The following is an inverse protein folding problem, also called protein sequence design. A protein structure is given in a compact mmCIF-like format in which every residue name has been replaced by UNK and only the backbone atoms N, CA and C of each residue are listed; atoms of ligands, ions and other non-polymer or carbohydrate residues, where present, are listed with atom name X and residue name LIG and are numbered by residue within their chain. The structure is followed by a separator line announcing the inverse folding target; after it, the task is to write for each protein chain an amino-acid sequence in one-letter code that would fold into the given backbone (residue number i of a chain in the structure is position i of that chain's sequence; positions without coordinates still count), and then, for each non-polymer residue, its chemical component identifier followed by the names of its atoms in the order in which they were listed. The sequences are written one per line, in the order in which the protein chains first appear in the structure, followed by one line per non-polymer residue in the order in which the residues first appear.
data_IF_519115631618
#
_entry.id   IF_519115631618
#
_cell.length_a   1.000
_cell.length_b   1.000
_cell.length_c   1.000
_cell.angle_alpha   90.00
_cell.angle_beta   90.00
_cell.angle_gamma   90.00
#
_symmetry.space_group_name_H-M   'P 1'
#
loop_
_entity.id
_entity.type
_entity.pdbx_description
1 polymer ?
#
# COMPACT_ATOMS: atom_id res chain seq x y z
N UNK A 1 -4.17 -22.56 -41.53
CA UNK A 1 -5.21 -23.83 -41.73
C UNK A 1 -6.67 -23.21 -41.91
N UNK A 2 -7.50 -23.26 -42.99
CA UNK A 2 -8.56 -23.72 -43.28
C UNK A 2 -9.62 -24.16 -42.03
N UNK A 3 -10.30 -22.81 -42.03
CA UNK A 3 -11.64 -23.04 -40.35
C UNK A 3 -12.23 -23.82 -40.98
N UNK A 4 -12.65 -24.63 -40.20
CA UNK A 4 -13.46 -25.70 -40.21
C UNK A 4 -15.16 -24.83 -40.30
N UNK A 5 -15.66 -24.84 -41.45
CA UNK A 5 -17.00 -24.52 -41.59
C UNK A 5 -17.97 -24.57 -40.40
N UNK A 6 -17.82 -25.85 -40.01
CA UNK A 6 -19.02 -25.95 -38.55
C UNK A 6 -18.89 -25.35 -37.26
N UNK A 7 -17.39 -25.30 -37.12
CA UNK A 7 -16.67 -24.88 -35.95
C UNK A 7 -16.84 -23.42 -36.16
N UNK A 8 -16.76 -22.62 -37.40
CA UNK A 8 -16.93 -21.21 -37.74
C UNK A 8 -18.58 -20.79 -37.83
N UNK A 9 -19.48 -21.73 -38.00
CA UNK A 9 -21.46 -22.10 -37.58
C UNK A 9 -21.48 -21.42 -36.10
N UNK A 10 -20.94 -22.75 -35.61
CA UNK A 10 -21.14 -22.99 -34.05
C UNK A 10 -20.83 -21.48 -33.47
N UNK A 11 -19.34 -20.93 -33.42
CA UNK A 11 -18.91 -19.34 -33.07
C UNK A 11 -20.07 -18.64 -33.63
N UNK A 12 -20.05 -18.47 -34.58
CA UNK A 12 -20.99 -17.12 -35.43
C UNK A 12 -22.41 -17.45 -34.55
N UNK A 13 -22.94 -18.40 -34.06
CA UNK A 13 -23.81 -18.99 -33.06
C UNK A 13 -24.22 -18.35 -31.70
N UNK A 14 -23.18 -19.05 -31.19
CA UNK A 14 -22.80 -18.31 -29.57
C UNK A 14 -22.59 -16.76 -29.64
N UNK A 15 -21.94 -15.85 -30.96
CA UNK A 15 -21.74 -15.16 -30.71
C UNK A 15 -23.07 -14.40 -31.04
N UNK A 16 -24.19 -14.42 -32.00
CA UNK A 16 -25.41 -13.71 -32.01
C UNK A 16 -25.90 -13.82 -30.97
N UNK A 17 -26.12 -15.12 -29.85
CA UNK A 17 -26.95 -15.61 -28.81
C UNK A 17 -26.36 -14.08 -27.49
N UNK A 18 -24.99 -14.22 -27.45
CA UNK A 18 -24.78 -13.07 -26.84
C UNK A 18 -25.13 -12.01 -26.67
N UNK A 19 -25.18 -11.53 -28.24
CA UNK A 19 -25.63 -9.80 -28.43
C UNK A 19 -27.32 -9.65 -28.48
N UNK A 20 -27.95 -11.18 -28.71
CA UNK A 20 -29.45 -11.12 -27.98
C UNK A 20 -29.67 -11.42 -26.56
N UNK A 21 -28.59 -11.34 -25.49
CA UNK A 21 -28.76 -11.14 -24.08
C UNK A 21 -28.15 -9.83 -24.22
N UNK A 22 -27.34 -9.03 -24.42
CA UNK A 22 -26.95 -7.92 -24.27
C UNK A 22 -27.90 -6.99 -24.70
N UNK A 23 -28.90 -7.04 -25.99
CA UNK A 23 -29.98 -6.18 -26.38
C UNK A 23 -31.08 -6.54 -25.24
N UNK A 24 -31.04 -7.45 -24.38
CA UNK A 24 -31.88 -8.03 -23.38
C UNK A 24 -31.40 -7.04 -22.14
N UNK A 25 -30.66 -6.54 -21.43
CA UNK A 25 -29.65 -6.16 -20.74
C UNK A 25 -29.33 -7.41 -20.30
N UNK A 26 -29.21 -8.89 -20.11
CA UNK A 26 -29.01 -10.18 -19.41
C UNK A 26 -27.21 -9.95 -19.48
N UNK A 27 -26.59 -8.89 -19.12
CA UNK A 27 -25.22 -9.04 -19.36
C UNK A 27 -24.81 -10.64 -19.36
N UNK A 28 -24.79 -10.79 -17.58
CA UNK A 28 -23.94 -12.03 -17.21
C UNK A 28 -24.33 -13.60 -18.34
N UNK A 29 -25.43 -13.31 -18.86
CA UNK A 29 -26.24 -14.27 -19.70
C UNK A 29 -25.20 -14.31 -21.20
N UNK A 30 -25.18 -12.58 -21.41
CA UNK A 30 -24.00 -12.62 -22.25
C UNK A 30 -22.61 -12.79 -22.07
N UNK A 31 -22.18 -12.95 -21.32
CA UNK A 31 -20.99 -13.13 -20.45
C UNK A 31 -20.81 -14.59 -20.47
N UNK A 32 -21.54 -15.18 -20.30
CA UNK A 32 -21.90 -16.54 -20.15
C UNK A 32 -21.42 -17.02 -21.81
N UNK A 33 -22.48 -16.33 -22.82
CA UNK A 33 -22.29 -17.36 -24.03
C UNK A 33 -20.95 -16.92 -25.08
N UNK A 34 -20.32 -15.73 -24.39
CA UNK A 34 -19.18 -14.97 -24.81
C UNK A 34 -17.94 -16.12 -24.78
N UNK A 35 -18.13 -16.50 -22.84
CA UNK A 35 -17.05 -17.35 -22.51
C UNK A 35 -16.82 -18.67 -23.01
N UNK A 36 -17.86 -19.46 -23.19
CA UNK A 36 -17.87 -20.91 -23.80
C UNK A 36 -17.89 -20.54 -25.41
N UNK A 37 -18.01 -19.21 -26.36
CA UNK A 37 -16.99 -19.06 -27.18
C UNK A 37 -16.04 -19.51 -27.58
N UNK A 38 -15.02 -18.59 -27.01
CA UNK A 38 -13.87 -18.74 -26.44
C UNK A 38 -13.25 -19.86 -25.94
N UNK A 39 -14.15 -20.54 -24.92
CA UNK A 39 -13.33 -21.80 -24.48
C UNK A 39 -13.44 -22.91 -25.18
N UNK A 40 -14.52 -23.26 -26.65
CA UNK A 40 -15.22 -23.87 -26.82
C UNK A 40 -14.57 -23.87 -28.58
N UNK A 41 -13.99 -23.15 -28.76
CA UNK A 41 -13.67 -22.45 -30.63
C UNK A 41 -12.23 -22.18 -30.37
N UNK A 42 -11.45 -22.04 -31.90
CA UNK A 42 -10.35 -21.83 -32.08
C UNK A 42 -10.43 -20.07 -32.42
N UNK A 43 -9.65 -19.66 -32.02
CA UNK A 43 -9.17 -17.72 -32.62
C UNK A 43 -9.54 -17.96 -34.15
N UNK A 44 -10.97 -16.94 -34.21
CA UNK A 44 -11.17 -16.92 -35.20
C UNK A 44 -11.74 -15.14 -34.89
N UNK A 45 -11.98 -14.54 -35.86
CA UNK A 45 -12.85 -12.92 -36.08
C UNK A 45 -13.85 -12.92 -34.65
N UNK A 46 -14.95 -13.88 -34.03
CA UNK A 46 -15.72 -13.58 -33.41
C UNK A 46 -15.10 -14.19 -32.00
N UNK A 47 -14.03 -14.82 -32.00
CA UNK A 47 -13.28 -15.14 -30.84
C UNK A 47 -12.81 -13.42 -30.28
N UNK A 48 -12.11 -12.94 -31.18
CA UNK A 48 -11.20 -11.34 -30.80
C UNK A 48 -13.02 -10.42 -30.32
N UNK A 49 -13.75 -10.75 -31.07
CA UNK A 49 -15.13 -9.62 -30.44
C UNK A 49 -15.97 -10.10 -29.61
N UNK A 50 -15.71 -11.60 -29.20
CA UNK A 50 -16.06 -11.97 -28.08
C UNK A 50 -15.44 -11.61 -26.69
N UNK A 51 -14.34 -11.41 -26.85
CA UNK A 51 -13.09 -11.28 -26.01
C UNK A 51 -13.69 -9.49 -25.81
N UNK A 52 -13.71 -8.82 -26.83
CA UNK A 52 -13.97 -7.14 -26.45
C UNK A 52 -15.31 -6.95 -25.72
N UNK A 53 -16.54 -7.91 -26.64
CA UNK A 53 -17.76 -7.76 -25.62
C UNK A 53 -17.86 -8.12 -24.34
N UNK A 54 -17.08 -9.00 -23.94
CA UNK A 54 -17.04 -9.53 -22.29
C UNK A 54 -16.18 -8.07 -21.82
N UNK A 55 -14.97 -7.30 -21.93
CA UNK A 55 -14.32 -6.51 -21.95
C UNK A 55 -15.64 -5.39 -21.52
N UNK A 56 -16.48 -4.74 -22.15
CA UNK A 56 -17.25 -3.82 -22.55
C UNK A 56 -18.39 -4.06 -21.40
N UNK A 57 -19.27 -5.72 -21.19
CA UNK A 57 -19.75 -6.32 -19.96
C UNK A 57 -18.89 -5.75 -19.04
N UNK A 58 -17.49 -6.31 -18.50
CA UNK A 58 -16.95 -5.93 -17.74
C UNK A 58 -16.98 -4.71 -17.32
N UNK A 59 -17.13 -3.62 -17.73
CA UNK A 59 -16.69 -2.24 -17.91
C UNK A 59 -18.28 -2.09 -17.48
N UNK A 60 -19.15 -2.69 -17.23
CA UNK A 60 -20.73 -2.05 -17.19
C UNK A 60 -21.05 -2.85 -15.54
N UNK A 61 -20.33 -3.94 -15.75
CA UNK A 61 -20.51 -4.50 -13.84
C UNK A 61 -19.76 -3.34 -12.98
N UNK A 62 -18.39 -3.06 -13.78
CA UNK A 62 -17.38 -1.84 -12.72
C UNK A 62 -17.85 -0.53 -12.26
N UNK A 63 -18.26 -0.38 -13.59
CA UNK A 63 -19.25 1.02 -13.18
C UNK A 63 -20.33 1.40 -12.13
N UNK A 64 -20.78 0.03 -12.28
CA UNK A 64 -21.86 -0.30 -11.20
C UNK A 64 -23.28 -0.37 -11.61
N UNK A 65 -23.69 -0.10 -12.83
CA UNK A 65 -25.06 -0.09 -13.12
C UNK A 65 -25.94 -0.89 -12.58
N UNK A 66 -26.84 -0.83 -11.73
CA UNK A 66 -27.38 -1.23 -10.49
C UNK A 66 -28.38 -2.72 -11.33
N UNK A 67 -27.40 -3.70 -10.94
CA UNK A 67 -29.07 -5.25 -11.51
C UNK A 67 -30.19 -4.65 -10.23
N UNK A 68 -31.38 -4.98 -10.90
CA UNK A 68 -32.72 -4.64 -10.09
C UNK A 68 -33.25 -6.46 -9.58
N UNK A 69 -32.91 -7.03 -8.27
CA UNK A 69 -33.45 -7.95 -7.78
C UNK A 69 -34.61 -7.75 -7.24
N UNK A 70 -35.80 -7.99 -7.58
CA UNK A 70 -37.00 -7.39 -7.46
C UNK A 70 -37.87 -6.39 -6.76
N UNK A 71 -36.86 -5.46 -8.05
CA UNK A 71 -37.31 -3.98 -7.88
C UNK A 71 -36.33 -3.42 -6.73
N UNK A 72 -35.29 -4.11 -5.67
CA UNK A 72 -33.98 -3.31 -5.03
C UNK A 72 -33.30 -3.30 -5.75
N UNK A 73 -32.45 -2.45 -5.86
CA UNK A 73 -30.96 -2.16 -6.66
C UNK A 73 -29.84 -2.82 -5.14
N UNK A 74 -29.33 -3.93 -6.10
CA UNK A 74 -28.25 -4.68 -5.32
C UNK A 74 -26.57 -3.86 -6.12
N UNK A 75 -26.60 -3.91 -4.68
CA UNK A 75 -24.97 -3.56 -5.06
C UNK A 75 -23.93 -4.46 -6.04
N UNK A 76 -23.34 -3.22 -6.90
CA UNK A 76 -22.55 -4.45 -8.12
C UNK A 76 -21.69 -5.43 -7.40
N UNK A 77 -21.99 -6.69 -7.86
CA UNK A 77 -20.76 -8.02 -7.65
C UNK A 77 -19.95 -7.72 -8.44
N UNK A 78 -18.72 -7.46 -7.53
CA UNK A 78 -17.25 -6.94 -7.95
C UNK A 78 -16.30 -8.58 -8.44
N UNK A 79 -17.15 -9.50 -7.92
CA UNK A 79 -16.38 -11.14 -7.82
C UNK A 79 -16.80 -10.94 -9.32
N UNK A 80 -18.38 -10.97 -9.90
CA UNK A 80 -18.32 -10.97 -11.23
C UNK A 80 -17.21 -10.23 -12.36
N UNK A 81 -17.17 -8.65 -12.03
CA UNK A 81 -16.17 -7.93 -12.75
C UNK A 81 -15.07 -8.83 -12.34
N UNK A 82 -14.30 -9.40 -11.26
CA UNK A 82 -13.20 -10.07 -11.76
C UNK A 82 -13.60 -11.33 -12.70
N UNK A 83 -14.23 -12.11 -12.19
CA UNK A 83 -14.54 -13.34 -13.22
C UNK A 83 -14.11 -13.10 -14.65
N UNK A 84 -14.82 -12.07 -14.90
CA UNK A 84 -15.09 -11.22 -16.64
C UNK A 84 -13.14 -11.23 -17.03
N UNK A 85 -12.96 -10.77 -16.32
CA UNK A 85 -11.62 -9.92 -16.94
C UNK A 85 -10.39 -11.02 -16.48
N UNK A 86 -10.62 -11.55 -15.49
CA UNK A 86 -9.48 -12.64 -15.55
C UNK A 86 -10.07 -13.99 -16.63
N UNK A 87 -11.19 -14.61 -17.02
CA UNK A 87 -11.34 -14.94 -18.12
C UNK A 87 -10.65 -14.03 -19.41
N UNK A 88 -10.53 -13.04 -19.67
CA UNK A 88 -9.83 -12.43 -20.88
C UNK A 88 -8.54 -12.43 -20.49
N UNK A 89 -7.67 -12.38 -19.20
CA UNK A 89 -6.44 -12.50 -19.03
C UNK A 89 -6.15 -13.79 -19.49
N UNK A 90 -6.83 -14.93 -18.60
CA UNK A 90 -6.29 -16.41 -19.07
C UNK A 90 -6.14 -16.37 -20.43
N UNK A 91 -7.19 -16.24 -21.27
CA UNK A 91 -7.75 -16.33 -22.83
C UNK A 91 -6.76 -15.57 -24.00
N UNK A 92 -6.09 -14.59 -23.54
CA UNK A 92 -5.39 -13.75 -24.23
C UNK A 92 -4.59 -12.92 -23.26
N UNK A 93 -3.64 -13.60 -23.07
CA UNK A 93 -2.61 -12.88 -22.04
C UNK A 93 -1.84 -11.77 -22.63
N UNK A 94 -1.38 -12.13 -23.95
CA UNK A 94 -1.04 -10.88 -24.10
C UNK A 94 -1.73 -10.00 -25.81
N UNK A 95 -3.08 -10.37 -25.03
CA UNK A 95 -3.79 -9.53 -26.08
C UNK A 95 -3.86 -7.84 -25.75
N UNK A 96 -4.13 -7.02 -26.51
CA UNK A 96 -4.95 -5.65 -26.10
C UNK A 96 -5.69 -5.18 -24.48
N UNK A 97 -6.28 -6.16 -24.54
CA UNK A 97 -7.40 -6.14 -23.12
C UNK A 97 -6.97 -6.06 -22.37
N UNK A 98 -5.49 -7.28 -22.10
CA UNK A 98 -4.80 -7.83 -21.12
C UNK A 98 -4.87 -7.01 -19.90
N UNK A 99 -3.77 -5.97 -20.27
CA UNK A 99 -3.22 -4.72 -19.43
C UNK A 99 -4.64 -4.38 -18.75
N UNK A 100 -5.48 -3.82 -19.44
CA UNK A 100 -6.17 -2.79 -19.00
C UNK A 100 -7.63 -3.66 -17.99
N UNK A 101 -7.54 -4.84 -18.71
CA UNK A 101 -8.35 -5.89 -17.58
C UNK A 101 -7.64 -6.49 -16.35
N UNK A 102 -6.35 -6.41 -16.05
CA UNK A 102 -5.71 -6.57 -15.25
C UNK A 102 -5.66 -5.40 -14.26
N UNK A 103 -5.59 -4.46 -14.61
CA UNK A 103 -5.85 -3.15 -14.14
C UNK A 103 -7.30 -2.63 -13.24
N UNK A 104 -8.34 -3.30 -14.07
CA UNK A 104 -9.52 -3.28 -13.61
C UNK A 104 -10.13 -4.58 -12.45
N UNK A 105 -9.17 -5.72 -12.49
CA UNK A 105 -9.52 -6.22 -11.24
C UNK A 105 -8.86 -5.29 -9.78
N UNK A 106 -7.53 -4.89 -10.15
CA UNK A 106 -6.97 -3.97 -9.40
C UNK A 106 -8.52 -2.75 -8.51
N UNK A 107 -9.21 -2.08 -9.28
CA UNK A 107 -9.89 -1.14 -9.32
C UNK A 107 -11.29 -2.35 -8.76
N UNK A 108 -11.59 -3.05 -9.19
CA UNK A 108 -12.80 -3.95 -8.19
C UNK A 108 -12.65 -4.02 -6.96
N UNK A 109 -11.17 -4.92 -6.78
CA UNK A 109 -10.48 -5.21 -5.52
C UNK A 109 -10.51 -3.88 -4.54
N UNK A 110 -10.02 -2.73 -5.21
CA UNK A 110 -9.96 -1.42 -4.13
C UNK A 110 -11.59 -1.02 -3.69
N UNK A 111 -12.82 -1.38 -5.01
CA UNK A 111 -14.46 -0.91 -4.57
C UNK A 111 -14.78 -2.22 -3.15
N UNK A 112 -13.56 -3.40 -3.02
CA UNK A 112 -14.17 -4.02 -1.84
C UNK A 112 -13.50 -4.56 -0.75
N UNK A 113 -12.52 -2.91 -0.78
CA UNK A 113 -11.77 -2.82 0.30
C UNK A 113 -10.80 -3.59 0.36
N UNK A 114 -10.51 -4.76 -0.59
CA UNK A 114 -9.84 -6.20 -0.44
C UNK A 114 -8.19 -5.16 -0.93
N UNK A 115 -7.51 -4.70 0.15
CA UNK A 115 -6.36 -3.93 -0.65
C UNK A 115 -5.16 -4.37 -0.78
N UNK A 116 -4.61 -5.48 -0.36
CA UNK A 116 -3.55 -6.42 -0.87
C UNK A 116 -3.88 -7.45 -1.91
N UNK A 117 -5.31 -7.39 -2.22
CA UNK A 117 -5.46 -7.94 -3.29
C UNK A 117 -5.38 -7.04 -4.91
N UNK A 118 -5.42 -5.78 -4.49
CA UNK A 118 -6.04 -4.90 -5.14
C UNK A 118 -4.59 -4.18 -5.56
N UNK A 119 -3.87 -3.95 -4.49
CA UNK A 119 -2.01 -4.18 -4.97
C UNK A 119 -1.34 -5.08 -6.16
N UNK A 120 -1.91 -6.24 -5.55
CA UNK A 120 -1.44 -7.60 -6.35
C UNK A 120 -1.57 -7.13 -7.95
N UNK A 121 -2.93 -6.95 -7.97
CA UNK A 121 -3.41 -6.54 -9.97
C UNK A 121 -2.51 -5.62 -10.36
N UNK A 122 -2.28 -4.32 -9.66
CA UNK A 122 -1.42 -3.48 -10.41
C UNK A 122 -0.51 -4.00 -10.23
N UNK A 123 0.23 -4.40 -9.66
CA UNK A 123 1.62 -5.01 -9.63
C UNK A 123 2.27 -5.84 -10.73
N UNK A 124 1.09 -7.03 -10.87
CA UNK A 124 0.52 -7.66 -12.22
C UNK A 124 0.63 -6.50 -13.71
N UNK A 125 0.10 -5.74 -13.37
CA UNK A 125 0.49 -4.65 -14.46
C UNK A 125 1.81 -4.67 -14.91
N UNK A 126 2.63 -4.30 -13.82
CA UNK A 126 3.98 -4.01 -14.11
C UNK A 126 5.01 -5.03 -14.53
N UNK A 127 4.61 -5.83 -13.93
CA UNK A 127 5.23 -7.28 -13.98
C UNK A 127 5.34 -7.89 -15.48
N UNK A 128 4.00 -8.23 -15.52
CA UNK A 128 3.79 -8.83 -16.94
C UNK A 128 3.49 -7.97 -18.62
N UNK A 129 3.00 -6.55 -17.66
CA UNK A 129 2.84 -5.47 -19.07
C UNK A 129 3.63 -4.24 -19.11
N UNK A 130 5.14 -4.21 -18.80
CA UNK A 130 6.08 -3.50 -18.43
C UNK A 130 6.47 -1.93 -19.62
N UNK A 131 5.95 -2.36 -21.09
CA UNK A 131 5.92 -1.54 -21.50
C UNK A 131 4.26 -0.71 -22.24
N UNK A 132 3.17 -1.38 -21.68
CA UNK A 132 1.72 -0.87 -21.25
C UNK A 132 1.76 1.21 -20.99
N UNK A 133 1.08 1.75 -21.91
CA UNK A 133 0.78 3.05 -21.22
C UNK A 133 0.17 3.10 -19.83
N UNK A 134 -0.31 1.94 -19.33
CA UNK A 134 -0.85 2.06 -17.91
C UNK A 134 0.21 1.82 -16.91
N UNK A 135 1.46 1.59 -16.97
CA UNK A 135 1.98 1.17 -15.75
C UNK A 135 2.57 2.48 -14.93
N UNK A 136 2.57 3.79 -15.45
CA UNK A 136 2.70 4.53 -14.28
C UNK A 136 1.32 4.97 -13.54
N UNK A 137 -0.11 4.77 -14.31
CA UNK A 137 -1.35 4.68 -13.82
C UNK A 137 -1.07 3.67 -12.34
N UNK A 138 -0.56 2.42 -12.92
CA UNK A 138 -0.66 1.01 -11.86
C UNK A 138 0.07 1.45 -10.74
N UNK A 139 1.84 1.35 -11.01
CA UNK A 139 2.51 2.20 -9.78
C UNK A 139 1.72 2.94 -8.60
N UNK A 140 1.16 4.04 -9.26
CA UNK A 140 0.51 5.20 -8.45
C UNK A 140 -1.03 4.40 -7.86
N UNK A 141 -1.19 3.65 -8.26
CA UNK A 141 -2.72 3.09 -7.81
C UNK A 141 -2.14 2.34 -6.76
N UNK A 142 -0.78 1.55 -6.29
CA UNK A 142 -0.50 0.71 -5.34
C UNK A 142 -0.33 2.01 -4.20
N UNK A 143 0.48 2.98 -4.11
CA UNK A 143 0.25 3.97 -3.45
C UNK A 143 -0.62 4.43 -2.81
N UNK A 144 -1.60 4.60 -3.75
CA UNK A 144 -2.98 5.32 -3.58
C UNK A 144 -4.05 3.95 -2.31
N UNK A 145 -3.73 2.54 -3.12
CA UNK A 145 -4.75 1.71 -2.17
C UNK A 145 -3.95 1.49 -0.94
N UNK A 146 -2.74 1.58 -0.76
CA UNK A 146 -2.44 1.51 0.65
C UNK A 146 -2.51 2.65 1.40
N UNK A 147 -2.52 3.76 0.38
CA UNK A 147 -3.43 5.35 1.37
C UNK A 147 -4.91 5.22 1.92
N UNK A 148 -5.55 4.71 1.11
CA UNK A 148 -7.16 4.07 1.54
C UNK A 148 -7.07 3.12 2.41
N UNK A 149 -6.12 1.67 2.55
CA UNK A 149 -6.21 0.90 3.49
C UNK A 149 -5.57 1.41 4.95
N UNK A 150 -4.60 2.96 5.06
CA UNK A 150 -3.96 3.47 5.98
C UNK A 150 -5.24 4.22 6.94
N UNK A 151 -6.54 4.65 6.05
CA UNK A 151 -7.64 5.20 6.73
C UNK A 151 -8.47 4.36 7.79
N UNK A 152 -8.26 3.13 7.54
CA UNK A 152 -8.72 1.95 8.38
C UNK A 152 -7.97 1.38 9.77
N UNK A 153 -8.52 1.64 10.47
CA UNK A 153 -7.75 1.81 12.13
C UNK A 153 -6.95 0.32 11.76
N UNK A 154 -7.33 -0.74 10.87
CA UNK A 154 -7.39 -1.88 11.48
C UNK A 154 -5.64 -2.31 10.79
N UNK A 155 -5.10 -1.07 9.85
CA UNK A 155 -4.10 -1.31 8.71
C UNK A 155 -3.31 0.09 9.25
N UNK A 156 -3.64 0.85 10.33
CA UNK A 156 -3.12 2.25 10.15
C UNK A 156 -1.62 2.30 9.71
N UNK A 157 -0.34 2.29 10.58
CA UNK A 157 0.61 2.31 10.70
C UNK A 157 1.36 1.91 8.99
N UNK A 158 1.11 0.74 8.93
CA UNK A 158 2.06 -0.61 8.52
C UNK A 158 1.54 -0.33 7.30
N UNK A 159 -0.02 0.24 6.54
CA UNK A 159 -0.19 0.71 5.21
C UNK A 159 0.23 1.83 4.98
N UNK A 160 0.08 3.01 5.45
CA UNK A 160 0.56 4.22 5.32
C UNK A 160 2.22 4.34 5.03
N UNK A 161 3.06 3.21 5.83
CA UNK A 161 4.52 3.34 5.21
C UNK A 161 4.63 2.75 4.00
N UNK A 162 3.67 1.38 3.64
CA UNK A 162 3.75 0.93 2.27
C UNK A 162 3.27 2.01 1.52
N UNK A 163 2.10 2.96 1.91
CA UNK A 163 2.05 3.39 0.40
C UNK A 163 3.28 4.89 0.67
N UNK A 164 3.84 5.59 0.77
CA UNK A 164 4.74 6.05 1.46
C UNK A 164 5.60 5.87 0.38
N UNK A 165 6.25 4.35 1.02
CA UNK A 165 6.85 3.81 -0.49
C UNK A 165 6.44 3.61 -1.50
N UNK A 166 5.30 3.54 -1.56
CA UNK A 166 4.98 3.15 -3.61
C UNK A 166 4.73 4.30 -4.17
N UNK A 167 4.82 5.67 -3.44
CA UNK A 167 4.24 6.41 -4.15
C UNK A 167 6.02 7.51 -4.18
N UNK A 168 6.72 7.04 -3.13
CA UNK A 168 8.34 7.36 -3.50
C UNK A 168 8.66 6.39 -4.63
N UNK A 169 8.63 5.10 -4.56
CA UNK A 169 8.92 4.90 -6.16
C UNK A 169 8.47 5.29 -7.31
N UNK A 170 6.93 5.56 -7.53
CA UNK A 170 6.28 6.51 -8.59
C UNK A 170 7.34 7.79 -8.88
N UNK A 171 7.56 8.56 -7.73
CA UNK A 171 8.16 9.69 -8.07
C UNK A 171 9.61 9.73 -8.74
N UNK A 172 10.42 8.50 -7.93
CA UNK A 172 11.46 8.12 -8.70
C UNK A 172 11.88 7.46 -10.12
N UNK A 173 10.52 6.33 -10.61
CA UNK A 173 10.71 6.11 -12.05
C UNK A 173 9.55 7.28 -12.72
N UNK A 174 8.86 7.77 -12.15
CA UNK A 174 7.97 9.07 -13.53
C UNK A 174 8.08 10.08 -13.26
N UNK A 175 9.07 10.64 -13.12
CA UNK A 175 9.07 12.11 -12.91
C UNK A 175 8.71 13.19 -13.64
N UNK A 176 7.74 13.26 -14.39
CA UNK A 176 7.34 13.62 -15.45
C UNK A 176 5.87 13.42 -15.39
N UNK A 177 5.31 12.28 -15.34
CA UNK A 177 3.70 12.48 -14.88
C UNK A 177 2.93 13.14 -13.98
N UNK A 178 1.66 13.35 -14.94
CA UNK A 178 1.00 14.33 -14.18
C UNK A 178 0.25 14.13 -12.78
N UNK A 179 0.63 12.99 -12.01
CA UNK A 179 0.62 12.97 -10.39
C UNK A 179 1.36 12.72 -9.77
N UNK A 180 2.76 13.66 -10.53
CA UNK A 180 4.03 13.56 -9.18
C UNK A 180 3.74 14.63 -8.18
N UNK A 181 2.70 15.90 -8.61
CA UNK A 181 2.14 16.97 -7.26
C UNK A 181 1.43 15.86 -6.34
N UNK A 182 0.45 15.04 -6.96
CA UNK A 182 -0.97 14.60 -5.92
C UNK A 182 -0.05 13.34 -5.40
N UNK A 183 1.06 12.72 -5.87
CA UNK A 183 2.11 11.94 -5.24
C UNK A 183 2.46 12.74 -4.06
N UNK A 184 3.49 13.45 -4.24
CA UNK A 184 4.13 14.72 -3.43
C UNK A 184 2.85 14.64 -1.82
N UNK A 185 1.88 15.43 -2.65
CA UNK A 185 1.00 16.07 -1.43
C UNK A 185 0.44 14.20 -0.70
N UNK A 186 0.02 13.36 -1.39
CA UNK A 186 -0.19 11.98 -0.64
C UNK A 186 0.78 11.45 0.64
N UNK A 187 1.98 11.67 0.01
CA UNK A 187 3.38 11.49 0.98
C UNK A 187 2.75 12.06 2.23
N UNK A 188 2.91 13.49 1.82
CA UNK A 188 3.17 14.72 3.00
C UNK A 188 2.08 14.57 4.12
N UNK A 189 0.88 13.60 3.33
CA UNK A 189 -0.04 13.75 3.86
C UNK A 189 -0.58 12.11 5.06
N UNK A 190 0.61 11.30 4.45
CA UNK A 190 0.57 9.84 5.22
C UNK A 190 1.74 9.83 6.32
N UNK A 191 2.60 11.06 6.31
CA UNK A 191 4.13 11.14 6.93
C UNK A 191 3.47 11.35 8.27
N UNK A 192 2.79 12.81 8.06
CA UNK A 192 2.04 13.54 9.17
C UNK A 192 1.47 12.44 9.76
N UNK A 193 0.41 11.92 9.49
CA UNK A 193 -0.41 10.42 10.27
C UNK A 193 0.24 9.61 10.95
N UNK A 194 1.62 9.23 10.29
CA UNK A 194 2.67 8.41 11.35
C UNK A 194 3.64 9.39 12.20
N UNK A 195 3.20 10.33 11.80
CA UNK A 195 3.76 10.85 12.62
C UNK A 195 3.44 11.35 13.74
N UNK A 196 2.08 11.82 13.53
CA UNK A 196 0.84 11.90 14.94
C UNK A 196 0.99 10.83 15.71
N UNK A 197 0.69 9.78 15.10
CA UNK A 197 0.78 8.44 16.22
C UNK A 197 2.14 7.87 16.67
N UNK A 198 3.17 8.05 15.82
CA UNK A 198 4.86 7.95 16.89
C UNK A 198 4.36 8.86 17.70
N UNK A 199 4.27 10.54 17.65
CA UNK A 199 4.15 11.65 18.35
C UNK A 199 3.15 11.24 19.76
N UNK A 200 2.15 10.93 19.47
CA UNK A 200 1.57 10.20 20.99
C UNK A 200 1.98 9.05 21.70
N UNK A 201 2.26 8.07 20.88
CA UNK A 201 3.28 6.84 21.16
C UNK A 201 4.37 7.34 22.27
N UNK A 202 4.88 8.43 22.24
CA UNK A 202 6.36 9.00 22.58
C UNK A 202 5.69 9.72 23.77
N UNK A 203 4.77 10.77 23.50
CA UNK A 203 4.26 11.45 24.78
C UNK A 203 3.84 10.47 25.81
N UNK A 204 2.83 9.56 25.72
CA UNK A 204 2.74 8.04 26.63
C UNK A 204 3.70 7.69 27.23
N UNK A 205 4.66 7.44 26.82
CA UNK A 205 5.89 6.94 27.38
C UNK A 205 6.65 7.93 28.49
N UNK A 206 6.85 9.28 27.91
CA UNK A 206 7.02 10.01 28.42
C UNK A 206 6.58 10.83 29.60
N UNK A 207 5.08 10.79 29.58
CA UNK A 207 4.30 11.05 30.91
C UNK A 207 4.17 9.60 32.18
N UNK A 208 4.48 8.50 31.30
CA UNK A 208 4.52 7.45 32.40
C UNK A 208 6.09 7.33 32.89
N UNK A 209 6.85 8.10 32.52
CA UNK A 209 8.14 7.80 33.15
C UNK A 209 9.39 7.31 32.26
N UNK A 210 9.02 6.45 31.04
CA UNK A 210 9.72 5.55 30.31
C UNK A 210 10.63 6.21 30.04
N UNK A 211 11.83 7.38 30.04
CA UNK A 211 12.31 8.08 29.08
C UNK A 211 12.55 7.67 27.98
N UNK A 212 13.85 6.24 28.07
CA UNK A 212 14.29 5.75 26.93
C UNK A 212 13.85 5.07 25.84
N UNK A 213 12.28 4.58 25.80
CA UNK A 213 10.84 4.57 25.00
C UNK A 213 10.90 5.05 24.76
N UNK A 214 10.43 6.63 25.39
CA UNK A 214 9.76 8.07 24.68
C UNK A 214 10.62 8.57 23.59
N UNK A 215 12.31 7.88 23.71
CA UNK A 215 13.42 9.04 22.87
C UNK A 215 13.33 8.10 22.11
N UNK A 216 13.08 6.72 21.15
CA UNK A 216 12.67 5.95 20.32
C UNK A 216 11.30 6.20 19.23
N UNK A 217 10.46 6.65 20.20
CA UNK A 217 9.44 7.21 19.24
C UNK A 217 9.73 8.81 18.84
N UNK A 218 9.94 9.44 20.08
CA UNK A 218 10.42 11.17 19.36
C UNK A 218 11.60 10.86 18.48
N UNK A 219 12.71 9.77 18.41
CA UNK A 219 13.58 9.96 16.99
C UNK A 219 12.47 9.44 15.91
N UNK A 220 11.74 8.60 15.76
CA UNK A 220 10.73 8.16 14.35
C UNK A 220 10.12 9.24 14.37
N UNK A 221 9.62 9.86 14.67
CA UNK A 221 8.62 11.44 14.59
C UNK A 221 10.22 12.22 13.58
N UNK A 222 11.10 12.23 14.23
CA UNK A 222 12.20 13.39 13.47
C UNK A 222 12.50 12.36 12.38
N UNK A 223 12.35 11.05 12.10
CA UNK A 223 12.98 10.56 10.90
C UNK A 223 11.54 10.99 9.66
N UNK A 224 10.24 10.65 10.28
CA UNK A 224 8.76 10.67 9.45
C UNK A 224 8.72 12.01 8.90
N UNK A 225 9.06 12.91 9.55
CA UNK A 225 9.06 14.68 9.43
C UNK A 225 9.82 15.65 10.09
N UNK A 226 10.79 15.35 9.74
CA UNK A 226 11.72 16.34 10.79
C UNK A 226 11.25 17.89 10.79
N UNK A 227 10.73 18.27 9.46
CA UNK A 227 10.52 19.87 9.49
C UNK A 227 8.84 20.41 9.88
N UNK A 228 8.54 19.06 10.01
CA UNK A 228 6.66 19.78 10.70
C UNK A 228 6.71 19.74 11.77
N UNK A 229 6.21 20.59 12.69
CA UNK A 229 5.51 21.03 13.67
C UNK A 229 5.73 19.59 15.00
N UNK A 230 5.28 18.55 14.49
CA UNK A 230 5.69 17.45 15.48
C UNK A 230 7.20 16.90 15.99
N UNK A 231 7.66 17.49 14.44
CA UNK A 231 8.98 17.03 14.75
C UNK A 231 9.81 18.18 15.44
N UNK A 232 9.57 19.51 15.73
CA UNK A 232 9.84 20.15 15.67
C UNK A 232 9.32 19.86 17.27
N UNK A 233 8.36 19.93 17.75
CA UNK A 233 8.32 19.10 19.42
C UNK A 233 8.94 18.19 20.04
N UNK A 234 9.09 17.64 19.07
CA UNK A 234 9.98 15.89 19.06
C UNK A 234 11.32 16.38 19.43
N UNK A 235 11.81 16.88 18.82
CA UNK A 235 13.31 17.54 18.97
C UNK A 235 13.35 18.30 19.70
N UNK A 236 12.64 18.85 20.76
CA UNK A 236 13.03 19.76 21.89
C UNK A 236 12.59 19.14 23.04
N UNK A 237 11.69 17.70 23.16
CA UNK A 237 11.41 17.28 23.95
C UNK A 237 12.69 16.35 24.34
N UNK A 238 13.23 15.53 22.85
CA UNK A 238 14.03 14.60 22.67
C UNK A 238 15.35 15.48 24.09
N UNK A 239 15.98 16.33 23.21
CA UNK A 239 17.11 16.80 24.07
C UNK A 239 16.86 17.06 25.88
N UNK A 240 15.52 17.29 26.17
CA UNK A 240 15.51 17.61 27.85
C UNK A 240 15.53 15.91 28.28
N UNK A 241 15.18 14.95 27.37
CA UNK A 241 14.94 13.84 27.93
C UNK A 241 16.43 13.03 28.03
N UNK A 242 17.04 13.56 27.15
CA UNK A 242 18.73 12.73 26.69
C UNK A 242 19.54 13.70 28.05
N UNK A 243 18.86 14.80 28.79
CA UNK A 243 19.28 14.83 29.74
C UNK A 243 19.65 14.85 30.72
N UNK A 244 17.86 14.50 31.02
CA UNK A 244 17.63 13.72 32.26
C UNK A 244 18.36 12.52 32.41
N UNK A 245 18.37 11.48 30.86
CA UNK A 245 18.65 9.97 31.34
C UNK A 245 20.48 10.28 31.49
N UNK A 246 21.23 11.31 31.25
CA UNK A 246 22.83 11.67 31.25
C UNK A 246 22.91 11.98 32.49
N UNK A 247 22.21 12.93 33.31
CA UNK A 247 21.76 13.11 35.01
C UNK A 247 21.79 12.09 35.71
N UNK A 248 20.72 11.38 35.30
CA UNK A 248 20.84 10.07 35.75
C UNK A 248 21.17 8.91 35.94
N UNK A 249 22.04 9.00 35.18
CA UNK A 249 23.33 7.73 34.73
C UNK A 249 24.61 8.55 35.66
N UNK A 250 24.77 9.78 35.63
CA UNK A 250 25.81 10.45 36.73
C UNK A 250 25.55 10.38 38.17
N UNK A 251 24.49 10.40 38.73
CA UNK A 251 24.36 10.27 40.09
C UNK A 251 23.93 8.41 40.39
N UNK A 252 23.99 7.71 39.77
CA UNK A 252 23.63 6.21 39.80
C UNK A 252 25.62 5.42 39.69
N UNK A 253 26.29 6.91 39.46
CA UNK A 253 27.38 5.97 39.34
C UNK A 253 28.59 6.18 40.43
N UNK A 254 28.75 5.35 41.01
CA UNK A 254 29.16 5.37 42.25
C UNK A 254 30.31 6.69 42.57
N UNK A 255 30.21 7.32 43.64
CA UNK A 255 31.59 8.18 44.12
C UNK A 255 32.82 7.33 43.75
N UNK A 256 33.79 7.99 43.40
CA UNK A 256 34.97 7.81 42.89
C UNK A 256 35.68 7.35 44.40
N UNK A 257 35.62 6.24 45.14
CA UNK A 257 36.09 6.29 46.58
C UNK A 257 37.66 6.56 46.59
N UNK A 258 38.52 6.70 45.73
CA UNK A 258 40.00 6.35 45.30
C UNK A 258 40.73 8.11 45.75
N UNK A 259 40.09 8.96 45.74
CA UNK A 259 40.09 10.33 46.20
C UNK A 259 40.02 10.93 47.76
N UNK A 260 39.72 9.77 48.51
CA UNK A 260 39.28 10.26 49.87
C UNK A 260 40.57 10.40 51.44
N UNK A 261 41.92 9.25 50.57
CA UNK A 261 42.85 8.68 51.30
C UNK A 261 44.25 9.48 51.17
N UNK A 262 44.34 10.87 51.25
CA UNK A 262 45.26 11.64 51.70
C UNK A 262 45.34 12.34 52.92
N UNK A 263 45.06 12.25 53.45
CA UNK A 263 45.00 13.68 55.16
C UNK A 263 44.96 12.29 56.66
N UNK A 264 45.97 11.99 56.89
CA UNK A 264 46.29 11.76 57.96
C UNK A 264 47.39 10.36 58.32
N UNK A 265 48.50 11.00 58.17
CA UNK A 265 49.59 10.46 59.09
C UNK A 265 50.80 11.22 59.14
N UNK A 266 51.02 12.03 60.28
CA UNK A 266 52.03 12.31 60.27
C UNK A 266 52.03 12.46 61.77
N UNK A 267 53.46 11.03 61.95
CA UNK A 267 53.60 10.93 63.21
C UNK A 267 55.23 11.87 63.42
N UNK A 268 55.19 12.38 64.86
CA UNK A 268 56.14 13.06 65.06
C UNK A 268 57.34 12.15 65.79
N UNK A 269 58.73 12.58 65.19
CA UNK A 269 59.72 11.22 65.28
C UNK A 269 60.26 12.02 66.99
N UNK A 270 60.83 10.84 67.83
CA UNK A 270 61.42 11.04 68.98
C UNK A 270 63.23 11.94 68.74
N UNK A 271 63.45 12.92 69.66
CA UNK A 271 64.73 13.29 69.86
C UNK A 271 65.19 12.32 70.66
N UNK A 272 66.62 11.61 70.38
CA UNK A 272 67.73 11.21 70.95
C UNK A 272 68.25 11.93 71.82
N UNK A 273 68.62 11.97 73.08
CA UNK A 273 69.44 12.17 73.87
C UNK A 273 70.78 11.84 74.52
N UNK A 274 71.74 12.49 74.59
CA UNK A 274 73.60 11.69 74.43
C UNK A 274 73.56 11.44 76.00
N UNK A 275 74.44 10.31 75.87
CA UNK A 275 74.82 9.45 77.40
C UNK A 275 75.78 10.56 78.39
N UNK A 276 75.92 10.25 79.15
CA UNK A 276 77.20 9.83 80.46
C UNK A 276 76.04 9.67 81.53
#
# INVERSE_FOLDING_TARGET
AKENPDDLRKTEALYKVGEMYEHLAKYWDAYKAYKKLIEESAANQYWDLAIERMFAIGNVYLAGQHQMMWKIPMPADMNKVVEIYQTIIKSAPFGSYAPLATFSCGLAREKQKKWPDAVRFYEDVLDKYPKNDLIDDAQYQIGFVWMKAARQPEYDQTAAQKGIEAFQDYLARYKRSDKTEQATENIAMLSQRLSGGSLSVARFYDKTGNYPAALVYYNEVLTQSPDSAQGQEARQRKRVLEDMISEAKQQASPADKSKISLRSNAQPQPRSLPTQ
#
